data_IF_510020701331
#
_entry.id   IF_510020701331
#
_cell.length_a   1.000
_cell.length_b   1.000
_cell.length_c   1.000
_cell.angle_alpha   90.00
_cell.angle_beta   90.00
_cell.angle_gamma   90.00
#
_symmetry.space_group_name_H-M   'P 1'
#
loop_
_entity.id
_entity.type
_entity.pdbx_description
1 polymer ?
#
# COMPACT_ATOMS: atom_id res chain seq x y z
N UNK A 1 43.91 27.95 10.28
CA UNK A 1 42.41 27.55 10.24
C UNK A 1 42.25 26.46 9.95
N UNK A 2 42.12 25.08 10.72
CA UNK A 2 41.65 24.19 10.19
C UNK A 2 40.49 23.96 8.93
N UNK A 3 40.60 23.59 7.81
CA UNK A 3 39.64 22.88 6.94
C UNK A 3 38.92 22.57 7.47
N UNK A 4 37.58 22.21 7.70
CA UNK A 4 36.54 21.39 8.30
C UNK A 4 36.76 19.83 7.66
N UNK A 5 36.85 18.90 8.73
CA UNK A 5 36.92 17.69 7.39
C UNK A 5 35.70 17.35 6.63
N UNK A 6 35.87 16.48 5.80
CA UNK A 6 35.00 16.49 4.36
C UNK A 6 33.22 15.70 4.73
N UNK A 7 33.26 15.08 6.24
CA UNK A 7 32.17 14.81 6.89
C UNK A 7 31.25 16.32 7.58
N UNK A 8 32.39 16.69 8.15
CA UNK A 8 31.74 18.24 8.73
C UNK A 8 31.36 19.38 8.09
N UNK A 9 31.64 19.70 6.31
CA UNK A 9 30.79 20.04 5.50
C UNK A 9 29.77 19.89 5.32
N UNK A 10 29.93 18.54 4.83
CA UNK A 10 28.57 17.84 4.17
C UNK A 10 27.16 17.79 5.03
N UNK A 11 27.43 17.66 6.68
CA UNK A 11 26.75 17.68 7.65
C UNK A 11 26.34 19.36 7.58
N UNK A 12 27.00 20.40 7.60
CA UNK A 12 26.88 21.68 7.98
C UNK A 12 26.09 21.84 6.18
N UNK A 13 26.17 21.24 5.31
CA UNK A 13 25.12 22.04 3.85
C UNK A 13 24.01 21.28 4.76
N UNK A 14 24.03 20.28 4.67
CA UNK A 14 22.52 19.27 5.31
C UNK A 14 21.28 20.14 6.42
N UNK A 15 22.37 20.60 7.11
CA UNK A 15 21.77 20.79 8.16
C UNK A 15 21.13 22.62 7.77
N UNK A 16 21.59 23.41 6.63
CA UNK A 16 21.35 24.27 5.87
C UNK A 16 19.76 23.88 5.21
N UNK A 17 19.75 23.29 4.71
CA UNK A 17 18.41 22.28 3.65
C UNK A 17 17.78 21.89 4.69
N UNK A 18 17.98 21.35 6.10
CA UNK A 18 17.15 20.68 6.96
C UNK A 18 16.43 22.27 7.55
N UNK A 19 17.40 23.10 7.69
CA UNK A 19 16.65 24.74 8.61
C UNK A 19 15.50 25.45 7.35
N UNK A 20 16.03 25.56 6.35
CA UNK A 20 14.92 26.04 5.48
C UNK A 20 13.73 24.81 5.10
N UNK A 21 13.60 23.91 5.11
CA UNK A 21 12.38 22.90 5.23
C UNK A 21 12.28 22.95 6.87
N UNK A 22 12.44 23.33 8.05
CA UNK A 22 11.99 23.59 8.92
C UNK A 22 11.21 25.31 8.49
N UNK A 23 11.68 26.18 8.17
CA UNK A 23 11.23 27.31 8.25
C UNK A 23 10.11 27.27 6.66
N UNK A 24 9.74 26.51 6.33
CA UNK A 24 8.73 26.33 5.02
C UNK A 24 7.62 25.19 5.59
N UNK A 25 7.95 24.68 6.74
CA UNK A 25 6.53 24.17 7.44
C UNK A 25 6.74 23.01 6.92
N UNK A 26 7.98 22.70 6.21
CA UNK A 26 8.11 20.85 5.67
C UNK A 26 8.36 19.98 6.15
N UNK A 27 9.80 20.29 7.41
CA UNK A 27 10.31 19.06 7.76
C UNK A 27 9.38 18.40 8.65
N UNK A 28 10.15 16.68 8.25
CA UNK A 28 9.13 15.78 9.06
C UNK A 28 10.39 15.05 9.94
N UNK A 29 9.53 15.01 11.03
CA UNK A 29 10.05 14.02 11.93
C UNK A 29 9.33 12.42 12.34
N UNK A 30 9.65 11.38 12.37
CA UNK A 30 9.62 10.23 13.00
C UNK A 30 9.36 10.57 14.47
N UNK A 31 7.81 9.73 14.56
CA UNK A 31 7.54 9.79 16.11
C UNK A 31 7.03 9.39 16.58
N UNK A 32 7.26 8.61 17.56
CA UNK A 32 7.35 7.31 18.51
C UNK A 32 5.82 7.03 19.00
N UNK A 33 5.31 6.34 18.22
CA UNK A 33 3.77 5.90 18.23
C UNK A 33 3.29 4.55 18.48
N UNK A 34 3.44 4.26 19.93
CA UNK A 34 2.91 2.48 20.27
C UNK A 34 1.39 2.20 19.65
N UNK A 35 1.20 0.86 19.17
CA UNK A 35 -0.08 1.06 18.74
C UNK A 35 -1.08 -0.25 19.89
N UNK A 36 -1.78 0.61 20.20
CA UNK A 36 -2.97 0.19 21.07
C UNK A 36 -3.66 -1.00 20.41
N UNK A 37 -4.90 -1.66 21.50
CA UNK A 37 -5.61 -2.79 20.51
C UNK A 37 -6.95 -2.53 19.58
N UNK A 38 -6.89 -2.64 18.76
CA UNK A 38 -8.11 -2.06 17.61
C UNK A 38 -7.07 -1.08 17.07
N UNK A 39 -8.25 0.37 17.31
CA UNK A 39 -8.11 1.40 16.19
C UNK A 39 -7.41 2.58 17.43
N UNK A 40 -6.66 2.20 18.26
CA UNK A 40 -5.79 2.94 19.64
C UNK A 40 -4.58 3.01 19.54
N UNK A 41 -3.86 4.26 19.75
CA UNK A 41 -2.31 4.59 19.72
C UNK A 41 -1.90 5.01 21.08
N UNK A 42 -1.14 5.01 21.66
CA UNK A 42 -0.24 5.91 22.32
C UNK A 42 0.97 6.68 21.66
N UNK A 43 0.89 7.99 22.41
CA UNK A 43 1.54 9.03 21.86
C UNK A 43 2.02 9.98 23.18
N UNK A 44 3.42 10.13 23.29
CA UNK A 44 3.46 11.27 24.39
C UNK A 44 2.58 10.46 25.71
N UNK A 45 2.08 9.87 25.89
CA UNK A 45 1.74 9.13 27.11
C UNK A 45 0.07 9.57 27.33
N UNK A 46 0.16 9.61 25.91
CA UNK A 46 -1.89 9.96 26.31
C UNK A 46 -2.21 8.34 24.87
N UNK A 47 -3.52 8.50 25.25
CA UNK A 47 -4.14 7.50 24.26
C UNK A 47 -5.10 8.17 23.45
N UNK A 48 -4.57 7.72 22.00
CA UNK A 48 -5.70 8.58 20.71
C UNK A 48 -6.33 7.86 19.94
N UNK A 49 -7.56 7.79 19.27
CA UNK A 49 -7.87 7.29 18.54
C UNK A 49 -7.57 7.35 17.03
N UNK A 50 -7.04 6.13 16.06
CA UNK A 50 -5.77 6.33 15.22
C UNK A 50 -6.63 6.39 13.95
N UNK A 51 -7.03 7.49 13.44
CA UNK A 51 -7.38 7.40 11.83
C UNK A 51 -5.95 7.32 10.89
N UNK A 52 -4.38 7.60 11.40
CA UNK A 52 -3.77 7.64 10.29
C UNK A 52 -3.28 6.19 10.66
N UNK A 53 -3.54 5.29 10.60
CA UNK A 53 -2.58 3.41 10.77
C UNK A 53 -3.48 3.17 9.28
N UNK A 54 -2.37 2.63 8.73
CA UNK A 54 -3.16 1.13 7.43
C UNK A 54 -3.57 0.24 7.94
N UNK A 55 -3.62 0.32 9.19
CA UNK A 55 -3.96 -1.43 10.12
C UNK A 55 -6.02 -1.19 9.61
N UNK A 56 -6.48 -1.15 8.78
CA UNK A 56 -7.91 -0.97 8.37
C UNK A 56 -8.75 -2.42 8.87
N UNK A 57 -8.02 -3.20 9.17
CA UNK A 57 -9.28 -4.46 10.20
C UNK A 57 -8.75 -4.59 10.97
N UNK A 58 -8.04 -3.69 11.82
CA UNK A 58 -7.34 -3.53 13.09
C UNK A 58 -7.02 -5.15 13.89
N UNK A 59 -6.08 -5.44 12.85
CA UNK A 59 -5.33 -6.96 13.29
C UNK A 59 -3.80 -6.94 13.71
N UNK A 60 -3.36 -5.19 13.32
CA UNK A 60 -1.69 -5.21 13.50
C UNK A 60 -1.65 -5.18 15.70
N UNK A 61 -2.61 -4.52 16.11
CA UNK A 61 -2.30 -4.62 17.61
C UNK A 61 -3.37 -5.31 18.20
N UNK A 62 -3.97 -6.49 17.95
CA UNK A 62 -4.46 -7.34 18.34
C UNK A 62 -3.90 -8.45 19.22
N UNK A 63 -4.27 -8.38 20.49
CA UNK A 63 -3.51 -9.56 21.05
C UNK A 63 -4.07 -10.86 21.59
N UNK A 64 -5.55 -10.89 20.74
CA UNK A 64 -5.98 -12.23 20.80
C UNK A 64 -5.39 -13.21 19.61
N UNK A 65 -5.43 -12.27 18.81
CA UNK A 65 -4.87 -13.25 17.43
C UNK A 65 -3.32 -13.57 17.85
N UNK A 66 -2.41 -12.59 18.17
CA UNK A 66 -0.95 -12.90 18.97
C UNK A 66 -0.96 -14.28 20.22
N UNK A 67 -1.98 -14.35 20.52
CA UNK A 67 -2.13 -15.79 21.46
C UNK A 67 -3.01 -16.67 20.77
N UNK A 68 -3.86 -16.89 20.28
CA UNK A 68 -4.45 -18.07 19.43
C UNK A 68 -2.89 -17.77 17.93
N UNK A 69 -2.19 -16.90 17.52
CA UNK A 69 -0.84 -16.96 17.05
C UNK A 69 0.27 -18.46 17.49
N UNK A 70 0.93 -17.53 18.47
CA UNK A 70 1.41 -17.97 19.32
C UNK A 70 1.44 -19.66 19.97
N UNK A 71 0.01 -19.67 20.70
CA UNK A 71 -0.76 -21.33 20.89
C UNK A 71 -0.28 -22.50 19.88
N UNK A 72 0.24 -22.33 18.61
CA UNK A 72 0.17 -23.08 17.70
C UNK A 72 1.25 -23.47 17.61
N UNK A 73 2.31 -23.02 18.65
CA UNK A 73 3.79 -23.21 18.59
C UNK A 73 3.97 -23.51 20.14
N UNK A 74 3.79 -24.58 20.78
CA UNK A 74 3.57 -24.38 21.74
C UNK A 74 5.41 -24.41 22.57
N UNK A 75 6.37 -24.91 21.55
CA UNK A 75 7.83 -25.07 21.45
C UNK A 75 8.18 -23.40 21.14
N UNK A 76 9.04 -22.95 21.93
CA UNK A 76 9.32 -21.69 21.52
C UNK A 76 10.71 -21.33 20.97
N UNK A 77 11.37 -22.91 20.70
CA UNK A 77 12.65 -23.14 19.49
C UNK A 77 12.24 -23.77 18.10
N UNK A 78 10.66 -23.59 17.88
CA UNK A 78 9.67 -24.69 16.92
C UNK A 78 11.10 -23.32 15.55
N UNK A 79 11.08 -24.11 14.33
CA UNK A 79 11.50 -23.58 13.34
C UNK A 79 10.52 -23.04 12.99
N UNK A 80 9.52 -22.89 13.23
CA UNK A 80 8.49 -22.08 12.52
C UNK A 80 8.58 -20.96 13.01
N UNK A 81 9.01 -20.35 14.20
CA UNK A 81 9.36 -18.94 15.07
C UNK A 81 10.72 -18.80 15.08
N UNK A 82 11.53 -19.33 13.79
CA UNK A 82 12.58 -18.42 13.83
C UNK A 82 12.85 -17.34 13.16
N UNK A 83 13.51 -16.44 13.75
CA UNK A 83 13.99 -14.73 13.54
C UNK A 83 14.56 -14.14 12.82
N UNK A 84 14.94 -15.39 11.03
CA UNK A 84 15.78 -14.67 10.45
C UNK A 84 15.90 -16.03 9.10
N UNK A 85 15.61 -15.70 8.00
CA UNK A 85 16.24 -16.59 6.84
C UNK A 85 17.39 -17.22 6.77
N UNK A 86 18.11 -16.18 7.04
CA UNK A 86 20.01 -15.65 7.14
C UNK A 86 20.38 -15.47 5.68
N UNK A 87 19.58 -15.72 4.62
CA UNK A 87 19.88 -16.34 3.22
C UNK A 87 18.87 -15.22 2.24
N UNK A 88 19.30 -14.91 1.16
CA UNK A 88 18.55 -15.14 0.00
C UNK A 88 18.16 -16.67 -0.69
N UNK A 89 16.13 -16.13 -0.75
CA UNK A 89 15.25 -17.13 -1.49
C UNK A 89 16.20 -17.99 -2.14
N UNK A 90 17.05 -17.55 -3.40
CA UNK A 90 17.18 -18.45 -4.25
C UNK A 90 19.02 -19.56 -3.36
N UNK A 91 19.72 -19.11 -2.57
CA UNK A 91 20.27 -20.04 -1.82
C UNK A 91 19.47 -20.63 -0.47
N UNK A 92 19.47 -20.14 0.50
CA UNK A 92 19.37 -21.43 1.70
C UNK A 92 17.84 -20.69 2.46
N UNK A 93 17.64 -19.33 2.12
CA UNK A 93 16.54 -18.31 2.98
C UNK A 93 14.49 -18.57 2.07
N UNK A 94 14.75 -19.72 1.39
CA UNK A 94 13.53 -20.27 0.79
C UNK A 94 12.79 -20.94 1.23
N UNK A 95 12.29 -20.78 2.77
CA UNK A 95 12.02 -21.57 3.79
C UNK A 95 10.98 -22.19 3.65
N UNK A 96 10.42 -23.80 3.81
CA UNK A 96 9.05 -24.24 3.91
C UNK A 96 7.70 -23.33 4.47
N UNK A 97 8.07 -21.64 5.57
CA UNK A 97 6.98 -21.31 5.58
C UNK A 97 6.90 -20.17 4.26
N UNK A 98 7.51 -20.53 3.47
CA UNK A 98 7.33 -19.39 2.65
C UNK A 98 6.71 -20.03 1.04
N UNK A 99 6.93 -21.30 1.18
CA UNK A 99 6.23 -22.11 0.02
C UNK A 99 4.66 -22.05 0.28
N UNK A 100 4.90 -22.63 1.69
CA UNK A 100 3.52 -22.46 2.54
C UNK A 100 2.02 -21.16 1.79
N UNK A 101 2.99 -19.90 2.18
CA UNK A 101 2.30 -18.78 2.12
C UNK A 101 1.78 -18.50 1.15
N UNK A 102 3.05 -18.52 -0.36
CA UNK A 102 2.65 -19.03 -1.68
C UNK A 102 1.28 -19.79 -2.33
N UNK A 103 1.43 -20.90 -1.59
CA UNK A 103 0.55 -21.90 -2.04
C UNK A 103 -0.58 -21.55 -1.16
N UNK A 104 -1.02 -20.61 0.09
CA UNK A 104 -2.37 -20.30 0.57
C UNK A 104 -2.57 -19.17 -0.39
N UNK A 105 -1.90 -18.53 -0.83
CA UNK A 105 -2.04 -17.26 -1.73
C UNK A 105 -2.45 -17.67 -3.20
N UNK A 106 -1.95 -18.50 -3.79
CA UNK A 106 -2.11 -19.49 -4.79
C UNK A 106 -3.68 -19.87 -4.89
N UNK A 107 -4.23 -20.78 -3.66
CA UNK A 107 -5.24 -21.18 -3.48
C UNK A 107 -6.63 -20.25 -3.79
N UNK A 108 -5.83 -18.87 -2.44
CA UNK A 108 -6.99 -17.33 -2.18
C UNK A 108 -7.20 -16.86 -3.70
N UNK A 109 -6.43 -16.88 -4.95
CA UNK A 109 -6.38 -16.28 -6.06
C UNK A 109 -6.82 -17.27 -7.13
N UNK A 110 -7.50 -18.41 -6.45
CA UNK A 110 -8.17 -19.08 -7.81
C UNK A 110 -6.83 -20.01 -8.30
N UNK A 111 -6.20 -20.64 -7.48
CA UNK A 111 -4.77 -21.69 -8.07
C UNK A 111 -3.61 -20.52 -8.61
N UNK A 112 -3.86 -19.34 -8.92
CA UNK A 112 -2.63 -18.45 -9.71
C UNK A 112 -1.13 -18.96 -9.18
N UNK A 113 -0.37 -18.58 -9.28
CA UNK A 113 1.26 -18.52 -8.83
C UNK A 113 1.23 -17.44 -8.38
N UNK A 114 2.04 -17.58 -6.76
CA UNK A 114 2.10 -16.19 -5.82
C UNK A 114 4.10 -16.30 -5.62
N UNK A 115 4.33 -15.12 -5.63
CA UNK A 115 5.38 -14.76 -5.18
C UNK A 115 5.64 -14.14 -4.06
N UNK A 116 6.58 -14.29 -3.07
CA UNK A 116 6.60 -13.41 -1.70
C UNK A 116 7.54 -12.21 -1.77
N UNK A 117 7.58 -11.39 -1.15
CA UNK A 117 8.60 -10.08 -1.39
C UNK A 117 8.25 -9.68 0.10
N UNK A 118 9.34 -8.96 0.04
CA UNK A 118 9.85 -8.09 2.24
C UNK A 118 9.02 -7.06 1.84
N UNK A 119 8.60 -6.05 0.64
CA UNK A 119 7.60 -5.21 0.83
C UNK A 119 6.96 -5.01 -0.48
N UNK A 120 6.05 -4.17 -0.49
CA UNK A 120 5.23 -3.43 -1.96
C UNK A 120 6.32 -3.10 -2.71
N UNK A 121 6.86 -2.06 -1.82
CA UNK A 121 8.11 -1.02 -2.38
C UNK A 121 8.95 -2.23 -3.38
N UNK A 122 9.45 -3.04 -2.57
CA UNK A 122 10.44 -4.37 -3.60
C UNK A 122 10.15 -5.02 -4.80
N UNK A 123 8.64 -4.86 -4.29
CA UNK A 123 7.57 -5.77 -5.69
C UNK A 123 7.68 -4.91 -6.93
N UNK A 124 7.03 -3.67 -6.53
CA UNK A 124 6.83 -2.38 -7.72
C UNK A 124 8.05 -1.96 -8.18
N UNK A 125 8.95 -1.89 -7.71
CA UNK A 125 10.77 -1.58 -8.10
C UNK A 125 11.10 -2.88 -8.95
N UNK A 126 10.99 -3.77 -8.47
CA UNK A 126 11.77 -5.30 -9.53
C UNK A 126 10.65 -5.71 -10.74
N UNK A 127 9.44 -5.79 -10.22
CA UNK A 127 8.32 -6.79 -11.27
C UNK A 127 8.42 -6.04 -12.57
N UNK A 128 8.03 -4.75 -12.38
CA UNK A 128 8.10 -3.70 -14.12
C UNK A 128 9.78 -4.03 -14.68
N UNK A 129 10.90 -3.22 -13.68
CA UNK A 129 12.45 -3.80 -14.45
C UNK A 129 12.57 -4.70 -14.87
N UNK A 130 12.21 -5.54 -14.60
CA UNK A 130 12.36 -7.54 -14.71
C UNK A 130 11.65 -7.85 -16.12
N UNK A 131 10.47 -7.32 -16.00
CA UNK A 131 9.58 -7.65 -17.29
C UNK A 131 9.44 -6.81 -18.38
N UNK A 132 9.78 -5.51 -18.28
CA UNK A 132 10.23 -4.47 -19.38
C UNK A 132 10.88 -4.11 -19.85
N UNK A 133 11.28 -4.25 -21.17
CA UNK A 133 12.86 -3.96 -21.54
C UNK A 133 12.50 -2.70 -22.73
N UNK A 134 13.92 -3.27 -23.18
CA UNK A 134 13.56 -1.96 -24.52
C UNK A 134 12.50 -2.39 -25.50
N UNK A 135 11.82 -1.94 -26.02
CA UNK A 135 11.46 -1.77 -27.25
C UNK A 135 9.73 -2.16 -26.84
N UNK A 136 10.05 -2.30 -25.29
CA UNK A 136 8.40 -2.12 -24.21
C UNK A 136 7.66 -0.55 -24.14
N UNK A 137 6.67 -0.50 -23.95
CA UNK A 137 6.39 0.69 -23.27
C UNK A 137 5.31 0.14 -22.11
N UNK A 138 5.30 1.18 -21.17
CA UNK A 138 4.70 1.14 -19.92
C UNK A 138 3.81 2.35 -19.57
N UNK A 139 2.54 2.52 -19.98
CA UNK A 139 1.45 3.03 -19.15
C UNK A 139 0.86 3.56 -18.15
N UNK A 140 1.47 4.29 -17.03
CA UNK A 140 0.98 4.57 -15.85
C UNK A 140 0.42 5.87 -15.32
N UNK A 141 -0.39 5.08 -14.05
CA UNK A 141 -1.88 6.18 -13.95
C UNK A 141 -0.55 7.71 -13.17
N UNK A 142 -1.09 8.62 -13.55
CA UNK A 142 -0.37 9.98 -12.76
C UNK A 142 -0.08 9.66 -11.30
N UNK A 143 -0.56 9.36 -10.72
CA UNK A 143 -0.87 9.50 -9.37
C UNK A 143 -0.55 8.27 -8.62
N UNK A 144 0.22 6.90 -9.32
CA UNK A 144 0.67 6.05 -8.86
C UNK A 144 1.65 5.91 -7.77
N UNK A 145 1.57 5.20 -7.07
CA UNK A 145 2.93 5.11 -5.69
C UNK A 145 3.88 5.24 -6.16
N UNK A 146 5.06 5.93 -5.22
CA UNK A 146 6.45 6.40 -5.53
C UNK A 146 7.24 5.31 -5.82
N UNK A 147 6.90 4.15 -5.22
CA UNK A 147 7.76 2.71 -5.65
C UNK A 147 7.46 2.28 -6.74
N UNK A 148 6.14 2.66 -7.65
CA UNK A 148 5.86 2.50 -9.07
C UNK A 148 6.30 3.54 -10.01
N UNK A 149 6.39 4.61 -9.93
CA UNK A 149 7.48 6.19 -10.68
C UNK A 149 9.12 5.27 -10.45
N UNK A 150 9.42 4.49 -9.38
CA UNK A 150 10.69 4.45 -8.99
C UNK A 150 11.31 3.12 -10.03
N UNK A 151 10.49 1.67 -9.93
CA UNK A 151 10.29 1.24 -10.84
C UNK A 151 10.27 1.84 -12.35
N UNK A 152 9.55 2.37 -12.73
CA UNK A 152 9.43 2.80 -14.25
C UNK A 152 11.31 3.62 -14.50
N UNK A 153 11.38 4.13 -14.15
CA UNK A 153 12.97 4.27 -14.07
C UNK A 153 13.72 3.40 -13.62
N UNK A 154 13.82 2.40 -13.31
CA UNK A 154 14.73 1.69 -13.31
C UNK A 154 14.26 0.68 -14.95
N UNK A 155 13.56 0.62 -15.25
CA UNK A 155 13.09 -0.35 -16.20
C UNK A 155 13.93 0.52 -17.79
N UNK A 156 14.29 -0.80 -18.46
CA UNK A 156 14.95 -0.15 -19.73
C UNK A 156 13.93 0.40 -20.81
N UNK A 157 12.42 0.39 -20.62
CA UNK A 157 11.25 0.36 -21.55
C UNK A 157 10.85 2.11 -21.47
N UNK A 158 10.64 2.42 -22.36
CA UNK A 158 10.03 3.61 -22.37
C UNK A 158 8.57 3.84 -21.61
N UNK A 159 8.60 5.14 -20.60
CA UNK A 159 7.08 5.13 -19.97
C UNK A 159 6.30 6.11 -20.39
N UNK A 160 5.31 6.55 -20.50
CA UNK A 160 4.24 7.87 -20.62
C UNK A 160 3.79 7.22 -19.25
N UNK A 161 2.58 8.80 -18.49
CA UNK A 161 2.02 9.35 -17.86
C UNK A 161 0.61 9.56 -18.04
N UNK A 162 -0.10 8.40 -18.22
CA UNK A 162 -1.94 9.00 -18.41
C UNK A 162 -2.46 10.08 -17.29
N UNK A 163 -2.89 11.09 -17.20
CA UNK A 163 -3.99 11.89 -16.15
C UNK A 163 -4.55 10.79 -15.53
N UNK A 164 -4.52 10.79 -14.16
CA UNK A 164 -5.32 10.62 -12.73
C UNK A 164 -6.84 9.84 -13.27
N UNK A 165 -6.57 8.26 -12.87
CA UNK A 165 -8.11 7.63 -13.63
C UNK A 165 -8.94 8.37 -15.30
N UNK A 166 -8.25 9.26 -16.21
CA UNK A 166 -8.61 9.39 -17.32
C UNK A 166 -8.38 8.37 -18.39
N UNK A 167 -9.22 7.74 -18.98
CA UNK A 167 -9.44 6.53 -19.33
C UNK A 167 -9.74 6.61 -20.59
N UNK A 168 -10.03 8.09 -21.00
CA UNK A 168 -9.96 8.52 -22.50
C UNK A 168 -8.70 8.98 -22.52
N UNK A 169 -7.69 9.46 -21.70
CA UNK A 169 -6.38 9.66 -22.45
C UNK A 169 -5.29 8.29 -22.22
N UNK A 170 -5.54 7.39 -21.54
CA UNK A 170 -5.04 5.99 -21.42
C UNK A 170 -5.24 5.77 -22.81
N UNK A 171 -6.61 5.57 -23.46
CA UNK A 171 -6.72 5.16 -24.74
C UNK A 171 -6.38 6.03 -25.42
N UNK A 172 -6.19 7.44 -25.89
CA UNK A 172 -5.82 8.28 -26.73
C UNK A 172 -3.99 7.68 -27.16
N UNK A 173 -3.55 7.80 -25.52
CA UNK A 173 -1.82 6.97 -25.66
C UNK A 173 -1.81 6.11 -26.15
N UNK A 174 -2.68 4.87 -26.30
CA UNK A 174 -2.67 3.53 -26.91
C UNK A 174 -2.96 3.27 -28.20
N UNK A 175 -3.79 4.37 -28.89
CA UNK A 175 -4.13 4.48 -30.48
C UNK A 175 -3.09 5.19 -30.73
N UNK A 176 -2.28 6.03 -30.35
CA UNK A 176 -1.26 6.75 -30.84
C UNK A 176 0.26 5.86 -30.79
N UNK A 177 0.70 4.81 -29.35
CA UNK A 177 1.97 4.58 -29.62
C UNK A 177 2.03 2.89 -29.52
N UNK A 178 0.73 2.16 -29.71
CA UNK A 178 0.30 0.91 -29.22
C UNK A 178 1.36 0.04 -30.83
N UNK A 179 1.11 0.39 -31.63
CA UNK A 179 1.73 -0.54 -32.76
C UNK A 179 2.86 -0.04 -33.30
N UNK A 180 4.19 0.64 -32.16
CA UNK A 180 5.46 1.32 -32.49
C UNK A 180 5.77 0.46 -31.11
N UNK A 181 5.36 -0.19 -30.16
CA UNK A 181 6.27 -1.10 -29.20
C UNK A 181 5.62 -2.82 -29.25
N UNK A 182 6.61 -3.84 -28.89
CA UNK A 182 6.47 -5.18 -28.73
C UNK A 182 5.41 -5.60 -27.52
N UNK A 183 5.47 -5.00 -26.66
CA UNK A 183 4.76 -5.21 -25.52
C UNK A 183 3.96 -3.70 -25.01
N UNK A 184 2.54 -3.63 -24.48
CA UNK A 184 2.55 -2.54 -23.40
C UNK A 184 1.86 -2.95 -22.25
N UNK A 185 2.15 -2.05 -21.43
CA UNK A 185 2.13 -2.35 -20.11
C UNK A 185 0.70 -1.15 -19.84
N UNK A 186 -0.09 -1.33 -18.76
CA UNK A 186 -0.91 -0.74 -18.13
C UNK A 186 -0.75 -0.85 -17.05
N UNK A 187 -0.21 0.14 -16.26
CA UNK A 187 0.22 0.01 -14.65
C UNK A 187 -0.99 0.95 -14.10
N UNK A 188 -1.40 0.45 -12.71
CA UNK A 188 -2.69 1.35 -12.25
C UNK A 188 -2.56 0.75 -10.49
N UNK A 189 -2.82 1.65 -9.39
CA UNK A 189 -3.16 1.35 -8.55
C UNK A 189 -4.87 0.64 -8.56
N UNK A 190 -5.37 0.07 -7.49
CA UNK A 190 -7.19 0.16 -7.12
C UNK A 190 -7.47 0.42 -6.75
N UNK A 191 -6.61 1.30 -5.68
CA UNK A 191 -7.58 2.02 -4.34
C UNK A 191 -5.87 2.82 -4.40
N UNK A 192 -6.18 4.56 -4.79
CA UNK A 192 -5.21 5.52 -4.30
C UNK A 192 -5.01 6.20 -3.36
N UNK A 193 -4.00 6.04 -2.61
CA UNK A 193 -3.58 5.93 -1.10
C UNK A 193 -4.11 7.49 -0.60
N UNK A 194 -3.71 8.62 -1.31
CA UNK A 194 -4.01 9.90 -0.84
C UNK A 194 -5.22 10.72 -0.93
N UNK A 195 -6.12 10.56 -1.77
CA UNK A 195 -7.92 10.71 -1.99
C UNK A 195 -8.60 8.99 -2.13
N UNK A 196 -8.42 8.27 -1.98
CA UNK A 196 -9.15 7.03 -1.16
C UNK A 196 -10.08 6.97 -2.45
N UNK A 197 -9.64 7.13 -3.79
CA UNK A 197 -10.47 6.71 -5.02
C UNK A 197 -10.47 5.51 -5.64
N UNK A 198 -11.20 4.81 -6.42
CA UNK A 198 -11.30 3.45 -6.91
C UNK A 198 -10.71 3.72 -8.37
N UNK A 199 -9.71 2.99 -8.94
CA UNK A 199 -9.85 2.64 -10.40
C UNK A 199 -10.92 1.58 -10.83
N UNK A 200 -11.55 2.25 -12.10
CA UNK A 200 -12.10 1.36 -12.91
C UNK A 200 -11.84 0.12 -13.29
N UNK A 201 -11.59 -0.98 -12.81
CA UNK A 201 -10.75 -2.19 -13.40
C UNK A 201 -11.80 -2.58 -14.72
N UNK A 202 -12.99 -2.64 -14.86
CA UNK A 202 -13.74 -3.36 -15.94
C UNK A 202 -13.58 -2.19 -16.84
N UNK A 203 -13.39 -1.10 -17.04
CA UNK A 203 -13.23 -0.09 -18.48
C UNK A 203 -11.72 -0.06 -18.74
N UNK A 204 -10.81 -1.06 -17.22
CA UNK A 204 -9.58 -0.90 -18.06
C UNK A 204 -9.14 -2.40 -18.87
N UNK A 205 -9.34 -3.36 -18.11
CA UNK A 205 -9.97 -4.50 -18.77
C UNK A 205 -10.20 -4.32 -20.12
N UNK A 206 -11.34 -3.82 -20.16
CA UNK A 206 -11.64 -3.68 -21.54
C UNK A 206 -11.36 -3.06 -22.65
N UNK A 207 -10.62 -2.07 -22.28
CA UNK A 207 -8.84 -1.52 -23.24
C UNK A 207 -7.62 -1.83 -23.07
N UNK A 208 -7.82 -3.22 -22.31
CA UNK A 208 -6.34 -4.19 -21.80
C UNK A 208 -6.61 -5.13 -23.36
N UNK A 209 -7.71 -5.57 -23.58
CA UNK A 209 -7.99 -6.72 -24.89
C UNK A 209 -8.18 -5.84 -25.79
N UNK A 210 -8.68 -4.86 -26.15
CA UNK A 210 -8.76 -4.04 -27.25
C UNK A 210 -7.39 -3.97 -27.16
N UNK A 211 -6.27 -3.37 -26.56
CA UNK A 211 -5.25 -3.17 -27.09
C UNK A 211 -3.93 -4.40 -27.29
N UNK A 212 -4.68 -5.21 -27.13
CA UNK A 212 -3.38 -6.54 -26.80
C UNK A 212 -2.31 -6.32 -25.05
N UNK A 213 -2.29 -5.06 -24.21
CA UNK A 213 -1.56 -5.10 -23.53
C UNK A 213 -1.45 -5.82 -22.39
N UNK A 214 -0.93 -5.48 -21.62
CA UNK A 214 -0.35 -6.47 -19.95
C UNK A 214 -1.21 -5.82 -19.08
N UNK A 215 -1.70 -6.09 -17.86
CA UNK A 215 -2.27 -5.37 -16.90
C UNK A 215 -1.72 -5.35 -15.57
N UNK A 216 -1.11 -4.75 -14.99
CA UNK A 216 -0.33 -4.28 -14.21
C UNK A 216 -1.07 -3.53 -12.56
N UNK A 217 -1.82 -4.70 -11.81
CA UNK A 217 -2.62 -3.84 -10.78
C UNK A 217 -1.93 -3.63 -9.18
N UNK A 218 -1.98 -2.76 -8.42
CA UNK A 218 -1.71 -2.62 -7.47
C UNK A 218 -2.96 -2.09 -6.66
N UNK A 219 -2.92 -3.31 -5.76
CA UNK A 219 -4.01 -3.61 -4.58
C UNK A 219 -3.71 -3.67 -3.19
N UNK A 220 -2.52 -2.76 -2.70
CA UNK A 220 -2.14 -2.52 -1.67
C UNK A 220 -3.12 -2.05 -0.46
N UNK A 221 -3.84 -1.04 -0.95
CA UNK A 221 -5.11 -0.45 -0.37
C UNK A 221 -5.99 -1.01 -0.11
N UNK A 222 -6.70 -2.46 -1.39
CA UNK A 222 -7.83 -3.36 -1.14
C UNK A 222 -7.72 -4.52 -0.81
N UNK A 223 -6.51 -5.19 -0.63
CA UNK A 223 -6.44 -6.47 -0.22
C UNK A 223 -6.37 -6.57 1.52
N UNK A 224 -7.29 -7.51 1.92
CA UNK A 224 -7.85 -7.73 3.11
C UNK A 224 -9.28 -6.74 2.99
N UNK A 225 -9.34 -5.52 2.06
CA UNK A 225 -10.65 -4.59 2.25
C UNK A 225 -11.72 -4.56 1.92
N UNK A 226 -11.30 -4.81 0.14
CA UNK A 226 -12.63 -5.04 -0.62
C UNK A 226 -12.30 -6.62 -1.68
N UNK A 227 -13.40 -6.86 -2.31
CA UNK A 227 -14.03 -7.91 -2.75
C UNK A 227 -14.22 -9.83 -1.90
N UNK A 228 -14.34 -10.19 -2.34
CA UNK A 228 -14.83 -11.88 -1.92
C UNK A 228 -13.09 -12.19 -0.83
N UNK A 229 -13.61 -12.70 0.59
CA UNK A 229 -12.38 -13.08 1.09
C UNK A 229 -11.60 -11.96 1.41
N UNK A 230 -11.49 -10.70 0.75
CA UNK A 230 -10.45 -9.85 1.03
C UNK A 230 -9.82 -9.83 -0.49
N UNK A 231 -9.71 -10.37 -1.48
CA UNK A 231 -8.58 -10.71 -2.28
C UNK A 231 -8.57 -9.27 -3.07
N UNK A 232 -9.68 -8.32 -3.22
CA UNK A 232 -9.00 -7.03 -3.90
C UNK A 232 -10.27 -6.23 -4.40
N UNK A 233 -10.15 -5.45 -4.89
CA UNK A 233 -11.12 -4.54 -5.87
C UNK A 233 -11.32 -5.33 -7.48
N UNK A 234 -10.27 -5.66 -8.07
CA UNK A 234 -10.23 -6.69 -8.84
C UNK A 234 -11.02 -7.72 -9.17
N UNK A 235 -11.02 -8.33 -7.92
CA UNK A 235 -12.49 -9.55 -7.66
C UNK A 235 -13.82 -8.93 -7.51
N UNK A 236 -14.08 -7.51 -6.57
CA UNK A 236 -15.24 -7.33 -6.72
C UNK A 236 -15.59 -6.36 -7.76
N UNK A 237 -14.59 -5.97 -8.91
CA UNK A 237 -15.28 -6.14 -9.71
C UNK A 237 -15.34 -7.16 -11.06
N UNK A 238 -15.34 -8.42 -10.28
CA UNK A 238 -15.13 -9.39 -11.41
C UNK A 238 -14.09 -9.61 -12.67
N UNK A 239 -13.14 -8.75 -12.47
CA UNK A 239 -11.73 -8.46 -13.23
C UNK A 239 -10.92 -9.45 -13.37
N UNK A 240 -10.52 -10.29 -12.40
CA UNK A 240 -9.17 -10.88 -11.61
C UNK A 240 -8.68 -11.73 -12.96
N UNK A 241 -9.30 -12.51 -13.61
CA UNK A 241 -8.69 -12.93 -14.63
C UNK A 241 -7.91 -12.15 -15.80
N UNK A 242 -8.59 -10.58 -15.81
CA UNK A 242 -8.08 -10.11 -17.05
C UNK A 242 -6.76 -9.57 -16.36
N UNK A 243 -5.88 -9.46 -14.84
CA UNK A 243 -4.92 -8.81 -14.16
C UNK A 243 -4.24 -9.51 -14.53
N UNK A 244 -3.10 -9.17 -15.26
CA UNK A 244 -1.81 -10.37 -15.41
C UNK A 244 -1.05 -10.57 -14.00
N UNK A 245 -0.66 -9.25 -13.44
CA UNK A 245 0.00 -9.00 -12.34
C UNK A 245 -0.79 -8.69 -11.37
N UNK A 246 -1.44 -8.51 -9.78
CA UNK A 246 -1.57 -8.18 -8.81
C UNK A 246 -0.83 -8.50 -7.86
N UNK A 247 -0.76 -7.22 -7.45
CA UNK A 247 0.42 -6.56 -5.88
C UNK A 247 -0.38 -6.47 -4.65
N UNK A 248 0.17 -7.15 -3.81
CA UNK A 248 -0.76 -6.69 -2.79
C UNK A 248 -0.02 -6.81 -1.43
N UNK A 249 -0.06 -6.28 0.16
CA UNK A 249 0.89 -5.96 0.70
C UNK A 249 0.44 -6.85 2.33
N UNK A 250 1.05 -7.13 3.13
CA UNK A 250 0.81 -7.81 3.85
C UNK A 250 0.81 -6.63 5.13
N UNK A 251 1.46 -5.68 5.19
CA UNK A 251 1.78 -4.83 5.86
C UNK A 251 0.74 -3.26 6.35
N UNK A 252 -0.32 -3.52 5.42
CA UNK A 252 -2.13 -2.70 5.42
C UNK A 252 -3.08 -3.71 6.23
N UNK A 253 -4.01 -4.03 5.67
CA UNK A 253 -5.09 -4.64 6.36
C UNK A 253 -4.70 -6.02 6.82
N UNK A 254 -3.78 -6.61 6.45
CA UNK A 254 -3.48 -7.89 6.92
C UNK A 254 -2.59 -8.12 8.01
N UNK A 255 -1.80 -6.52 9.09
CA UNK A 255 -0.97 -6.62 9.98
C UNK A 255 -0.04 -7.03 10.36
N UNK A 256 0.70 -7.44 9.05
CA UNK A 256 2.26 -8.15 9.07
C UNK A 256 2.71 -7.25 8.51
N UNK A 257 4.07 -7.76 7.59
CA UNK A 257 4.95 -7.07 6.57
C UNK A 257 5.36 -8.00 5.80
N UNK A 258 5.92 -7.49 4.92
CA UNK A 258 6.11 -8.04 3.51
C UNK A 258 4.91 -7.98 2.45
N UNK A 259 5.35 -8.29 1.33
CA UNK A 259 4.43 -8.13 0.18
C UNK A 259 4.21 -9.55 -0.54
N UNK A 260 3.25 -9.72 -1.69
CA UNK A 260 3.47 -10.69 -2.21
C UNK A 260 2.58 -10.13 -3.97
N UNK A 261 3.35 -10.85 -5.33
CA UNK A 261 2.61 -10.76 -6.56
C UNK A 261 2.02 -11.87 -6.58
N UNK A 262 0.67 -11.94 -7.40
CA UNK A 262 -0.16 -12.78 -8.04
C UNK A 262 -0.08 -12.69 -9.67
N UNK A 263 -0.09 -14.20 -10.28
CA UNK A 263 0.35 -13.78 -11.92
C UNK A 263 0.25 -15.39 -12.30
N UNK A 264 0.66 -15.79 -13.44
CA UNK A 264 0.87 -16.83 -14.02
C UNK A 264 2.20 -17.27 -13.69
N UNK A 265 2.34 -18.94 -13.53
CA UNK A 265 3.27 -19.63 -13.21
C UNK A 265 4.44 -19.37 -14.26
N UNK A 266 4.48 -18.93 -15.37
CA UNK A 266 6.00 -18.73 -16.64
C UNK A 266 5.90 -17.33 -15.73
N UNK A 267 5.18 -16.65 -15.37
CA UNK A 267 5.65 -15.07 -15.35
C UNK A 267 6.35 -14.89 -14.06
N UNK A 268 6.02 -15.97 -12.75
CA UNK A 268 6.40 -16.12 -11.56
C UNK A 268 8.36 -16.88 -11.63
N UNK A 269 8.28 -18.27 -12.27
CA UNK A 269 9.29 -18.93 -12.95
C UNK A 269 10.44 -17.79 -13.77
N UNK A 270 9.74 -16.79 -14.74
CA UNK A 270 10.64 -15.63 -15.10
C UNK A 270 11.06 -14.38 -14.45
N UNK A 271 10.26 -14.32 -12.92
CA UNK A 271 10.47 -13.31 -12.28
C UNK A 271 11.68 -13.73 -11.01
N UNK A 272 11.74 -14.74 -10.88
CA UNK A 272 12.57 -15.65 -10.06
C UNK A 272 14.08 -15.86 -10.58
N UNK A 273 14.40 -15.87 -11.78
CA UNK A 273 15.62 -15.94 -12.33
C UNK A 273 15.72 -14.13 -12.67
N UNK A 274 15.24 -13.05 -12.82
CA UNK A 274 15.62 -12.14 -13.34
C UNK A 274 15.27 -10.51 -12.26
N UNK A 275 14.52 -11.07 -11.48
CA UNK A 275 14.00 -9.57 -10.68
C UNK A 275 14.74 -9.91 -9.52
N UNK A 276 15.69 -8.64 -9.74
CA UNK A 276 17.10 -8.17 -8.87
C UNK A 276 16.85 -7.96 -7.16
N UNK A 277 15.48 -7.39 -6.56
CA UNK A 277 15.23 -7.52 -5.38
C UNK A 277 15.12 -8.50 -5.27
N UNK A 278 14.52 -9.50 -5.72
CA UNK A 278 13.84 -11.16 -4.95
C UNK A 278 15.80 -11.84 -5.04
N UNK A 279 16.25 -11.49 -5.70
CA UNK A 279 17.61 -12.29 -6.16
C UNK A 279 18.33 -11.98 -4.90
N UNK A 280 18.65 -10.68 -4.89
CA UNK A 280 19.51 -10.46 -3.72
C UNK A 280 19.42 -9.69 -2.87
N UNK A 281 18.43 -10.02 -2.10
CA UNK A 281 17.79 -9.78 -0.75
C UNK A 281 17.78 -10.73 0.08
N UNK A 282 17.95 -10.76 1.50
CA UNK A 282 17.35 -11.72 2.31
C UNK A 282 15.96 -11.61 2.25
N UNK A 283 15.66 -13.39 2.53
CA UNK A 283 14.36 -13.76 2.69
C UNK A 283 13.74 -13.43 4.03
N UNK A 284 12.32 -13.20 3.71
CA UNK A 284 11.60 -12.91 5.70
C UNK A 284 11.77 -14.10 6.23
N UNK A 285 11.45 -13.76 7.48
CA UNK A 285 11.47 -14.65 8.51
C UNK A 285 10.82 -15.36 8.37
N UNK A 286 11.10 -16.34 8.76
CA UNK A 286 9.27 -17.78 9.39
C UNK A 286 8.94 -17.31 9.98
N UNK A 287 9.16 -16.73 11.18
CA UNK A 287 7.72 -16.21 12.01
C UNK A 287 7.27 -15.50 11.33
N UNK A 288 7.30 -14.54 10.61
CA UNK A 288 6.62 -13.58 10.10
C UNK A 288 6.00 -14.24 8.40
N UNK A 289 6.42 -15.41 7.87
CA UNK A 289 5.85 -15.97 7.04
C UNK A 289 4.63 -16.92 7.38
N UNK A 290 4.78 -17.21 8.73
CA UNK A 290 3.70 -18.08 9.24
C UNK A 290 2.66 -17.10 10.23
N UNK A 291 3.20 -15.86 10.40
CA UNK A 291 2.02 -14.93 10.97
C UNK A 291 1.49 -14.43 9.82
N UNK A 292 1.90 -14.30 8.70
CA UNK A 292 0.98 -13.54 7.52
C UNK A 292 0.23 -14.72 6.86
N UNK A 293 0.83 -16.13 6.87
CA UNK A 293 -0.30 -17.08 6.68
C UNK A 293 -1.78 -16.58 7.12
N UNK A 294 -1.07 -17.30 8.93
CA UNK A 294 -2.25 -16.86 9.81
C UNK A 294 -3.41 -16.20 9.73
N UNK A 295 -2.48 -14.83 9.28
CA UNK A 295 -3.49 -13.65 9.34
C UNK A 295 -4.46 -13.62 7.96
N UNK A 296 -3.58 -14.06 6.68
CA UNK A 296 -4.57 -14.15 5.91
C UNK A 296 -5.79 -15.42 5.68
N UNK A 297 -5.79 -16.21 6.24
CA UNK A 297 -6.82 -17.33 6.74
C UNK A 297 -8.10 -16.38 7.47
N UNK A 298 -7.46 -15.68 8.42
CA UNK A 298 -8.25 -14.96 9.58
C UNK A 298 -8.97 -13.95 8.62
N UNK A 299 -8.60 -12.90 7.78
CA UNK A 299 -8.83 -12.16 7.54
C UNK A 299 -9.84 -12.24 6.35
N UNK A 300 -9.76 -13.72 5.35
CA UNK A 300 -10.39 -13.81 4.31
C UNK A 300 -11.54 -13.93 4.46
N UNK A 301 -12.15 -14.53 6.73
CA UNK A 301 -13.46 -14.82 6.57
C UNK A 301 -14.02 -13.73 7.70
N UNK A 302 -13.46 -12.00 7.46
CA UNK A 302 -13.98 -11.13 8.13
C UNK A 302 -15.10 -10.54 7.44
N UNK A 303 -16.06 -10.90 6.12
CA UNK A 303 -16.88 -10.08 5.69
C UNK A 303 -17.77 -9.22 6.10
N UNK A 304 -17.70 -9.21 7.71
CA UNK A 304 -19.05 -9.06 8.25
C UNK A 304 -18.10 -7.42 9.11
N UNK A 305 -17.02 -7.37 8.92
CA UNK A 305 -16.03 -6.14 9.30
C UNK A 305 -15.17 -5.37 8.10
N UNK A 306 -15.44 -5.93 6.94
CA UNK A 306 -15.35 -5.25 5.47
C UNK A 306 -16.49 -4.02 5.48
N UNK A 307 -17.64 -4.81 5.75
CA UNK A 307 -19.00 -4.19 5.25
C UNK A 307 -18.96 -3.18 6.21
N UNK A 308 -18.69 -3.65 7.81
CA UNK A 308 -18.48 -2.24 8.79
C UNK A 308 -17.31 -1.21 8.30
N UNK A 309 -16.28 -1.67 7.96
CA UNK A 309 -15.13 -0.70 7.61
C UNK A 309 -15.80 0.53 6.54
N UNK A 310 -16.61 -0.24 5.39
CA UNK A 310 -16.97 0.59 4.24
C UNK A 310 -18.20 1.33 4.52
N UNK A 311 -19.00 0.81 5.78
CA UNK A 311 -19.70 1.51 6.30
C UNK A 311 -19.68 3.09 7.28
N UNK A 312 -18.98 2.66 8.21
CA UNK A 312 -18.17 3.61 8.80
C UNK A 312 -17.38 4.51 7.71
N UNK A 313 -16.74 4.31 6.80
CA UNK A 313 -16.14 5.43 5.57
C UNK A 313 -17.28 6.04 5.10
N UNK A 314 -18.32 5.79 4.62
CA UNK A 314 -19.31 6.11 4.05
C UNK A 314 -20.15 7.23 5.01
N UNK A 315 -19.87 6.93 6.20
CA UNK A 315 -21.07 7.49 7.67
C UNK A 315 -19.85 9.10 7.56
N UNK A 316 -18.35 9.02 7.32
CA UNK A 316 -17.55 9.94 7.85
C UNK A 316 -17.72 10.92 6.89
N UNK A 317 -17.68 10.33 5.24
CA UNK A 317 -17.47 11.38 4.46
C UNK A 317 -19.00 11.77 4.19
N UNK A 318 -20.33 11.29 3.91
CA UNK A 318 -21.45 11.94 4.04
C UNK A 318 -22.03 13.11 5.56
N UNK A 319 -21.25 13.06 6.41
CA UNK A 319 -20.76 14.52 7.89
C UNK A 319 -20.34 14.99 6.95
N UNK A 320 -19.27 14.80 6.54
CA UNK A 320 -18.34 15.75 6.26
C UNK A 320 -18.81 16.87 5.11
N UNK A 321 -19.35 16.12 4.24
CA UNK A 321 -20.62 16.54 2.65
C UNK A 321 -21.77 17.50 3.03
N UNK A 322 -22.41 17.08 4.41
CA UNK A 322 -23.48 17.88 5.21
C UNK A 322 -23.21 18.87 5.71
N UNK A 323 -21.63 19.01 6.36
CA UNK A 323 -21.12 20.21 7.11
C UNK A 323 -20.61 21.20 5.74
N UNK A 324 -20.99 20.76 4.49
CA UNK A 324 -19.74 21.73 3.40
C UNK A 324 -18.66 21.56 3.24
N UNK A 325 -17.95 20.60 3.65
CA UNK A 325 -16.70 20.00 3.88
C UNK A 325 -16.20 19.83 1.76
N UNK A 326 -14.75 19.86 2.11
CA UNK A 326 -14.17 19.47 0.62
C UNK A 326 -13.80 17.88 1.02
N UNK A 327 -14.37 16.31 0.87
CA UNK A 327 -13.97 15.40 0.70
C UNK A 327 -14.72 14.41 -0.35
N UNK A 328 -13.83 13.51 -0.77
CA UNK A 328 -13.86 12.83 -1.99
C UNK A 328 -13.83 10.96 -1.52
N UNK A 329 -13.28 10.15 -2.62
CA UNK A 329 -12.98 8.91 -2.90
C UNK A 329 -14.16 8.45 -2.61
N UNK A 330 -14.11 6.52 -2.59
CA UNK A 330 -15.18 5.86 -2.62
C UNK A 330 -14.74 4.88 -1.61
N UNK A 331 -13.63 4.67 -1.15
CA UNK A 331 -12.48 3.49 0.16
C UNK A 331 -12.92 4.05 1.28
N UNK A 332 -12.02 3.09 2.34
CA UNK A 332 -11.76 3.37 3.59
C UNK A 332 -10.77 4.65 4.09
N UNK A 333 -10.63 4.95 2.77
CA UNK A 333 -9.73 6.29 2.79
C UNK A 333 -10.62 7.68 2.86
N UNK A 334 -10.68 8.28 3.30
CA UNK A 334 -11.76 9.55 3.96
C UNK A 334 -10.74 11.24 3.62
N UNK A 335 -10.36 11.54 2.58
CA UNK A 335 -9.60 12.54 2.43
C UNK A 335 -10.55 14.02 3.08
N UNK A 336 -9.90 14.82 3.80
CA UNK A 336 -10.31 16.30 4.24
C UNK A 336 -9.64 17.24 3.32
N UNK A 337 -9.75 17.69 2.21
CA UNK A 337 -9.58 18.62 1.92
C UNK A 337 -8.71 20.21 2.40
N UNK A 338 -8.15 20.62 3.02
CA UNK A 338 -8.22 22.25 3.51
C UNK A 338 -7.62 23.17 2.41
N UNK A 339 -6.26 22.88 1.56
CA UNK A 339 -5.81 23.39 0.64
C UNK A 339 -4.19 23.71 1.09
N UNK A 340 -4.31 24.88 2.14
CA UNK A 340 -3.05 25.81 2.47
C UNK A 340 -2.71 24.58 3.69
N UNK A 341 -1.06 24.55 3.62
CA UNK A 341 -0.03 23.60 4.22
C UNK A 341 -0.09 23.89 5.58
N UNK A 342 -0.37 25.17 6.20
CA UNK A 342 -0.61 25.54 7.57
C UNK A 342 -1.91 25.51 7.96
N UNK A 343 -3.00 25.95 7.36
CA UNK A 343 -4.22 25.50 7.92
C UNK A 343 -4.03 23.65 7.89
N UNK A 344 -3.92 22.78 7.14
CA UNK A 344 -3.87 21.50 7.51
C UNK A 344 -3.02 21.02 8.89
N UNK A 345 -2.42 21.66 9.05
CA UNK A 345 -1.52 21.50 10.16
C UNK A 345 -2.34 21.82 11.95
N UNK A 346 -2.66 23.13 11.39
CA UNK A 346 -3.82 23.82 12.74
C UNK A 346 -5.01 22.59 12.71
N UNK A 347 -5.40 22.34 11.87
CA UNK A 347 -6.75 21.33 12.05
C UNK A 347 -6.03 20.01 12.67
N UNK A 348 -4.88 20.01 11.92
CA UNK A 348 -4.32 18.08 12.46
C UNK A 348 -4.37 17.90 13.93
N UNK A 349 -3.51 19.23 14.42
CA UNK A 349 -3.68 19.90 15.64
C UNK A 349 -4.80 19.77 16.93
N UNK A 350 -6.09 20.33 15.98
CA UNK A 350 -7.19 20.93 16.47
C UNK A 350 -7.98 18.87 16.96
N UNK A 351 -7.37 17.89 16.11
CA UNK A 351 -8.53 16.58 15.78
C UNK A 351 -7.19 15.82 17.45
N UNK A 352 -5.99 16.33 17.17
CA UNK A 352 -4.77 15.66 18.11
C UNK A 352 -5.56 16.04 19.86
N UNK A 353 -5.33 17.52 19.98
CA UNK A 353 -6.23 17.77 20.91
C UNK A 353 -7.42 17.53 21.73
N UNK A 354 -8.07 16.93 20.87
CA UNK A 354 -9.35 16.35 21.07
C UNK A 354 -9.37 14.65 20.56
N UNK A 355 -7.86 13.84 21.17
CA UNK A 355 -8.03 12.90 21.19
C UNK A 355 -8.41 11.77 19.63
N UNK A 356 -8.20 12.69 18.94
CA UNK A 356 -7.76 11.94 17.39
C UNK A 356 -6.40 12.30 16.50
N UNK A 357 -5.97 11.02 16.66
CA UNK A 357 -4.69 10.94 15.67
C UNK A 357 -4.87 11.14 14.45
N UNK A 358 -4.75 12.24 13.31
CA UNK A 358 -4.80 12.05 12.37
C UNK A 358 -3.84 13.36 12.11
N UNK A 359 -2.98 12.49 10.33
CA UNK A 359 -2.07 13.49 9.92
C UNK A 359 -2.11 14.43 8.87
N UNK A 360 -1.73 15.72 8.77
CA UNK A 360 -2.00 16.56 7.64
C UNK A 360 -0.76 15.66 6.60
N UNK A 361 -1.33 15.99 5.25
CA UNK A 361 -0.40 15.33 4.19
C UNK A 361 -0.26 16.90 2.81
N UNK A 362 0.98 16.87 3.07
CA UNK A 362 1.48 18.31 2.28
C UNK A 362 2.23 17.88 0.90
N UNK A 363 2.67 19.13 0.26
CA UNK A 363 3.82 18.62 -0.44
C UNK A 363 5.03 17.92 -0.01
N UNK A 364 6.01 17.42 -0.65
CA UNK A 364 5.74 16.92 -2.19
C UNK A 364 4.67 15.37 -2.63
N UNK A 365 4.10 15.21 -0.95
CA UNK A 365 3.14 13.85 -1.18
C UNK A 365 1.67 14.42 -1.90
N UNK A 366 0.95 15.69 -1.95
CA UNK A 366 0.09 16.38 -2.46
C UNK A 366 0.80 17.68 -3.39
N UNK A 367 -0.22 17.91 -4.58
CA UNK A 367 0.24 19.40 -5.03
C UNK A 367 -0.18 20.39 -4.38
N UNK A 368 0.46 21.29 -4.45
CA UNK A 368 0.62 22.78 -4.01
C UNK A 368 -0.89 23.33 -3.54
N UNK A 369 -1.21 23.36 -2.66
CA UNK A 369 -2.91 24.07 -2.23
C UNK A 369 -4.02 22.71 -2.23
N UNK A 370 -3.35 21.45 -2.45
CA UNK A 370 -4.00 20.86 -1.85
C UNK A 370 -4.09 19.53 -0.60
N UNK A 371 -3.50 20.83 0.35
CA UNK A 371 -2.88 19.87 1.10
C UNK A 371 -4.63 19.41 2.16
N UNK A 372 -4.49 18.21 2.66
CA UNK A 372 -5.64 17.94 3.47
C UNK A 372 -5.65 16.55 4.52
N UNK A 373 -5.81 16.39 5.60
CA UNK A 373 -6.13 15.85 6.52
C UNK A 373 -6.38 14.28 5.54
N UNK A 374 -5.93 13.19 5.89
CA UNK A 374 -6.19 11.71 5.37
C UNK A 374 -6.58 10.66 6.54
N UNK A 375 -8.28 10.65 6.63
CA UNK A 375 -8.48 10.11 7.47
C UNK A 375 -8.83 8.06 6.83
N UNK A 376 -7.65 7.27 7.58
CA UNK A 376 -7.42 6.28 7.38
C UNK A 376 -8.66 5.55 8.42
N UNK A 377 -9.68 4.66 7.87
CA UNK A 377 -10.87 4.22 8.61
C UNK A 377 -9.97 2.62 8.88
N UNK A 378 -10.62 2.17 10.12
CA UNK A 378 -10.16 0.73 10.83
C UNK A 378 -11.71 0.23 11.00
N UNK A 379 -11.87 -1.24 10.89
CA UNK A 379 -12.82 -1.59 11.08
C UNK A 379 -12.74 -1.75 12.39
N UNK A 380 -12.33 -1.23 12.99
CA UNK A 380 -11.89 -1.50 14.66
C UNK A 380 -12.66 -0.41 15.53
N UNK A 381 -12.65 0.60 15.01
CA UNK A 381 -13.39 1.95 14.85
C UNK A 381 -14.89 1.84 15.49
N UNK A 382 -15.45 2.53 16.30
CA UNK A 382 -17.04 2.64 17.37
C UNK A 382 -17.58 3.67 15.93
N UNK A 383 -18.85 3.88 15.79
CA UNK A 383 -19.98 4.49 15.05
C UNK A 383 -19.33 5.98 16.10
N UNK A 384 -19.15 6.17 17.62
CA UNK A 384 -19.13 7.17 18.24
C UNK A 384 -17.91 7.88 18.11
N UNK A 385 -16.36 6.99 17.81
CA UNK A 385 -15.31 7.51 17.16
C UNK A 385 -15.45 8.72 16.13
N UNK A 386 -15.86 7.62 14.63
CA UNK A 386 -16.65 8.41 13.55
C UNK A 386 -17.12 9.90 13.46
N UNK A 387 -18.56 9.83 14.81
CA UNK A 387 -19.23 10.74 15.24
C UNK A 387 -18.40 12.16 15.86
N UNK A 388 -17.65 12.16 16.44
CA UNK A 388 -16.64 12.64 16.75
C UNK A 388 -15.43 12.92 16.26
N UNK A 389 -14.86 12.91 14.69
CA UNK A 389 -14.35 12.75 14.20
C UNK A 389 -14.83 13.97 13.21
N UNK A 390 -16.57 13.26 13.03
CA UNK A 390 -17.19 14.24 12.32
C UNK A 390 -17.44 15.50 12.48
N UNK A 391 -17.81 15.61 14.13
CA UNK A 391 -17.98 17.28 14.30
C UNK A 391 -16.99 18.15 14.65
N UNK A 392 -15.83 17.92 14.79
CA UNK A 392 -14.51 18.71 15.23
C UNK A 392 -14.70 19.14 13.62
#
# INVERSE_FOLDING_TARGET
METPSRASRLAAELAADMAQLQADGRLRLLREIAHGPGALAEWQGRIYRNFSSNDYMGLAGNPDLRRQFYARYPDAGSPELAQSSASSRLLTGNTPACSRLEQTLGELYGNRAAIVFNSGYHANIGILPALAGSGDLILSDKLNHASIIDGLRLAAADFRRYQHLDLQHLCDLLAKCRSGYRRVFIVTESVFSMDGDCADLQAIARIKREYDAILVVDEAHAVGVRGPQGTGLAAEQGVMEDVDILVGTFGKALGSTGAYAIMEPEVRQYLVNHMRPLIFTTGLPPVILNWSDFILRKCAAMDAQRRRLMDLSRMLRGRFRDRGLKTGGDSQIVPLVVGADQAACDLAQHYLDHGILVFAIRPPTVPRGTARLRFSLSAALSDDDVNLAASL
#
